data_IF_607840044347
#
_entry.id   IF_607840044347
#
_cell.length_a   1.000
_cell.length_b   1.000
_cell.length_c   1.000
_cell.angle_alpha   90.00
_cell.angle_beta   90.00
_cell.angle_gamma   90.00
#
_symmetry.space_group_name_H-M   'P 1'
#
loop_
_entity.id
_entity.type
_entity.pdbx_description
1 polymer ?
#
# COMPACT_ATOMS: atom_id res chain seq x y z
N UNK A 1 -5.73 20.79 -49.00
CA UNK A 1 -6.33 20.34 -48.12
C UNK A 1 -6.03 18.56 -47.34
N UNK A 2 -5.97 18.04 -48.64
CA UNK A 2 -5.75 16.70 -47.84
C UNK A 2 -4.18 16.14 -47.62
N UNK A 3 -3.37 16.88 -47.81
CA UNK A 3 -1.76 17.35 -47.67
C UNK A 3 -1.98 17.39 -45.86
N UNK A 4 -2.79 19.07 -45.43
CA UNK A 4 -3.26 19.40 -44.27
C UNK A 4 -3.76 18.06 -43.46
N UNK A 5 -4.58 17.44 -43.83
CA UNK A 5 -5.78 16.57 -43.06
C UNK A 5 -4.68 15.31 -42.51
N UNK A 6 -3.83 14.58 -43.35
CA UNK A 6 -2.81 13.76 -43.47
C UNK A 6 -1.72 14.22 -42.65
N UNK A 7 -1.57 15.47 -42.46
CA UNK A 7 -0.39 16.21 -41.18
C UNK A 7 -0.93 16.11 -39.79
N UNK A 8 -2.44 16.51 -39.76
CA UNK A 8 -3.39 16.53 -38.50
C UNK A 8 -3.22 14.92 -37.74
N UNK A 9 -3.50 13.93 -39.02
CA UNK A 9 -3.60 12.88 -38.63
C UNK A 9 -2.15 12.12 -37.65
N UNK A 10 -1.21 12.30 -38.54
CA UNK A 10 0.11 11.65 -38.21
C UNK A 10 0.25 12.23 -36.97
N UNK A 11 0.29 14.02 -36.38
CA UNK A 11 0.05 14.32 -35.12
C UNK A 11 -0.71 14.20 -34.26
N UNK A 12 -1.85 13.28 -34.83
CA UNK A 12 -2.74 12.86 -33.69
C UNK A 12 -2.13 11.63 -33.10
N UNK A 13 -1.36 10.45 -34.51
CA UNK A 13 -1.29 9.47 -33.74
C UNK A 13 0.38 9.41 -32.98
N UNK A 14 0.64 10.39 -32.99
CA UNK A 14 2.07 10.62 -32.44
C UNK A 14 1.59 11.29 -30.91
N UNK A 15 0.47 12.27 -30.39
CA UNK A 15 0.07 12.41 -29.05
C UNK A 15 -0.35 11.34 -28.36
N UNK A 16 -0.96 9.74 -28.92
CA UNK A 16 -1.45 8.83 -29.03
C UNK A 16 -0.81 8.23 -27.90
N UNK A 17 0.87 7.90 -28.56
CA UNK A 17 1.75 7.24 -28.07
C UNK A 17 2.60 7.59 -26.66
N UNK A 18 2.60 8.74 -26.42
CA UNK A 18 2.96 9.48 -25.23
C UNK A 18 1.83 9.20 -24.38
N UNK A 19 0.88 8.58 -24.51
CA UNK A 19 -0.35 8.04 -23.17
C UNK A 19 0.22 6.92 -23.06
N UNK A 20 1.15 5.72 -23.11
CA UNK A 20 1.69 4.91 -23.18
C UNK A 20 2.09 5.40 -21.18
N UNK A 21 1.69 4.41 -20.48
CA UNK A 21 2.49 4.33 -19.09
C UNK A 21 3.60 4.42 -19.19
N UNK A 22 4.49 4.86 -18.95
CA UNK A 22 6.12 5.12 -18.12
C UNK A 22 6.66 3.67 -17.68
N UNK A 23 6.54 2.17 -18.20
CA UNK A 23 7.26 1.21 -17.32
C UNK A 23 8.58 1.37 -17.06
N UNK A 24 8.77 1.67 -15.48
CA UNK A 24 9.94 1.68 -14.84
C UNK A 24 11.01 0.27 -15.61
N UNK A 25 12.28 0.66 -15.40
CA UNK A 25 13.06 0.17 -16.26
C UNK A 25 13.32 -0.96 -15.09
N UNK A 26 14.04 -2.11 -14.95
CA UNK A 26 14.92 -3.15 -14.31
C UNK A 26 15.28 -2.04 -12.75
N UNK A 27 15.84 -1.14 -13.65
CA UNK A 27 17.20 -0.73 -12.79
C UNK A 27 16.43 0.15 -11.77
N UNK A 28 15.45 1.13 -12.42
CA UNK A 28 14.68 1.79 -11.73
C UNK A 28 13.69 1.55 -10.50
N UNK A 29 13.33 0.17 -10.48
CA UNK A 29 12.79 -0.67 -9.93
C UNK A 29 13.24 -0.88 -8.36
N UNK A 30 14.56 -1.49 -8.83
CA UNK A 30 15.76 -1.62 -8.24
C UNK A 30 16.28 -0.48 -7.27
N UNK A 31 15.97 0.70 -7.67
CA UNK A 31 16.53 1.49 -7.00
C UNK A 31 15.39 1.98 -6.47
N UNK A 32 14.32 2.38 -6.45
CA UNK A 32 12.74 2.92 -5.85
C UNK A 32 12.91 1.69 -4.71
N UNK A 33 13.19 0.56 -5.10
CA UNK A 33 13.16 -0.90 -3.57
C UNK A 33 14.12 -0.43 -2.63
N UNK A 34 15.27 0.03 -3.14
CA UNK A 34 16.50 0.05 -2.32
C UNK A 34 16.39 1.51 -1.56
N UNK A 35 15.41 2.33 -2.17
CA UNK A 35 15.37 3.81 -1.52
C UNK A 35 14.13 3.61 -0.31
N UNK A 36 13.29 3.00 -0.53
CA UNK A 36 12.45 2.36 -0.03
C UNK A 36 11.86 0.81 0.03
N UNK A 37 12.39 0.07 0.90
CA UNK A 37 12.41 -1.27 0.67
C UNK A 37 10.68 -1.46 1.06
N UNK A 38 10.01 -1.05 1.58
CA UNK A 38 8.91 -1.43 1.93
C UNK A 38 7.98 -1.18 0.48
N UNK A 39 8.49 -0.65 -0.51
CA UNK A 39 7.58 -1.08 -1.75
C UNK A 39 7.69 -2.27 -2.48
N UNK A 40 8.50 -3.06 -1.63
CA UNK A 40 8.90 -4.92 -2.12
C UNK A 40 7.54 -5.35 -1.42
N UNK A 41 6.88 -4.83 -0.80
CA UNK A 41 5.82 -5.04 0.25
C UNK A 41 4.54 -5.65 -0.68
N UNK A 42 4.59 -5.14 -2.04
CA UNK A 42 3.05 -4.91 -3.15
C UNK A 42 1.97 -4.65 -2.22
N UNK A 43 1.41 -5.61 -2.52
CA UNK A 43 -0.42 -5.33 -1.40
C UNK A 43 -0.26 -5.41 -0.06
N UNK A 44 1.07 -5.84 0.57
CA UNK A 44 1.32 -5.94 2.06
C UNK A 44 1.68 -4.31 2.73
N UNK A 45 2.51 -3.22 1.29
CA UNK A 45 2.56 -1.87 1.61
C UNK A 45 1.61 -1.07 2.55
N UNK A 46 1.45 -0.32 3.39
CA UNK A 46 1.19 0.25 4.65
C UNK A 46 0.84 1.34 3.67
N UNK A 47 -0.80 1.44 4.00
CA UNK A 47 -1.30 2.75 2.86
C UNK A 47 -0.22 4.49 2.96
N UNK A 48 0.40 4.81 2.34
CA UNK A 48 1.51 5.02 1.56
C UNK A 48 1.20 7.09 2.13
N UNK A 49 -0.19 7.52 1.99
CA UNK A 49 -0.94 8.91 1.73
C UNK A 49 -0.96 9.60 2.95
N UNK A 50 -0.13 10.65 3.15
CA UNK A 50 0.23 10.68 4.76
C UNK A 50 -0.57 12.85 4.31
N UNK A 51 -0.23 12.84 3.51
CA UNK A 51 -1.29 13.97 2.96
C UNK A 51 -1.66 14.00 1.46
N UNK A 52 -2.71 14.98 1.27
CA UNK A 52 -3.53 15.04 0.01
C UNK A 52 -4.28 16.03 0.35
N UNK A 53 -4.05 17.37 -1.01
CA UNK A 53 -4.53 18.85 -1.22
C UNK A 53 -5.10 18.30 -2.95
N UNK A 54 -6.93 18.10 -2.14
CA UNK A 54 -7.60 17.98 -3.51
C UNK A 54 -7.54 18.91 -4.65
N UNK A 55 -7.56 18.81 -5.41
CA UNK A 55 -8.11 19.96 -6.67
C UNK A 55 -8.97 20.70 -6.69
N UNK A 56 -8.58 22.13 -7.10
CA UNK A 56 -10.22 22.79 -6.48
C UNK A 56 -11.15 22.54 -7.68
N UNK A 57 -12.54 22.69 -6.88
CA UNK A 57 -14.20 22.01 -7.82
C UNK A 57 -13.85 22.99 -8.97
N UNK A 58 -14.21 22.37 -10.50
CA UNK A 58 -14.48 23.30 -11.29
C UNK A 58 -15.79 25.23 -11.22
N UNK A 59 -15.17 25.79 -11.90
CA UNK A 59 -15.99 27.36 -11.20
C UNK A 59 -17.25 27.21 -11.62
N UNK A 60 -18.12 27.26 -10.65
CA UNK A 60 -19.39 27.50 -10.25
C UNK A 60 -20.32 25.85 -9.83
N UNK A 61 -19.37 24.96 -9.61
CA UNK A 61 -19.76 23.96 -9.23
C UNK A 61 -18.85 23.72 -7.56
N UNK A 62 -19.65 22.91 -6.85
CA UNK A 62 -19.51 22.60 -5.48
C UNK A 62 -19.77 20.62 -5.16
N UNK A 63 -18.89 20.63 -4.43
CA UNK A 63 -19.09 19.03 -4.11
C UNK A 63 -20.34 18.84 -3.27
N UNK A 64 -21.30 18.43 -3.63
CA UNK A 64 -22.69 17.70 -2.57
C UNK A 64 -22.61 16.25 -2.38
N UNK A 65 -21.75 15.15 -2.84
CA UNK A 65 -21.90 13.96 -2.67
C UNK A 65 -20.44 13.03 -2.83
N UNK A 66 -19.86 12.22 -1.79
CA UNK A 66 -19.05 11.61 -2.02
C UNK A 66 -19.47 10.22 -1.98
N UNK A 67 -18.98 9.52 -3.03
CA UNK A 67 -18.97 8.15 -3.46
C UNK A 67 -17.45 7.14 -2.97
N UNK A 68 -17.64 6.38 -2.09
CA UNK A 68 -16.40 6.31 -1.09
C UNK A 68 -15.91 4.19 -1.51
N UNK A 69 -15.08 4.52 -2.30
CA UNK A 69 -14.77 2.56 -1.68
C UNK A 69 -12.96 2.29 -1.53
N UNK A 70 -13.20 1.75 -0.36
CA UNK A 70 -11.80 1.11 0.32
C UNK A 70 -11.55 0.18 0.35
N UNK A 71 -10.71 -0.20 0.43
CA UNK A 71 -10.10 -1.74 0.86
C UNK A 71 -9.48 -1.19 2.60
N UNK A 72 -10.13 -2.70 2.89
CA UNK A 72 -9.43 -2.83 4.45
C UNK A 72 -7.93 -2.47 5.20
N UNK A 73 -7.40 -1.55 5.82
CA UNK A 73 -6.80 -1.24 6.66
C UNK A 73 -5.28 -2.66 6.78
N UNK A 74 -4.83 -1.81 7.41
CA UNK A 74 -3.11 -3.16 7.62
C UNK A 74 -3.90 -3.91 8.50
N UNK A 75 -3.72 -5.11 8.19
CA UNK A 75 -4.38 -6.37 9.02
C UNK A 75 -3.58 -7.61 9.39
N UNK A 76 -3.12 -8.98 10.02
CA UNK A 76 -2.53 -9.20 10.73
C UNK A 76 -3.24 -10.09 9.26
N UNK A 77 -1.80 -11.32 9.11
CA UNK A 77 -2.25 -12.37 8.34
C UNK A 77 -3.43 -13.24 7.85
N UNK A 78 -4.16 -13.97 6.74
CA UNK A 78 -5.57 -14.51 7.14
C UNK A 78 -5.15 -16.04 7.43
N UNK A 79 -3.85 -16.39 7.85
CA UNK A 79 -4.37 -18.07 8.28
C UNK A 79 -3.23 -17.75 9.73
N UNK A 80 -3.12 -18.27 10.81
CA UNK A 80 -2.77 -18.49 11.62
C UNK A 80 -1.18 -19.42 11.06
N UNK A 81 -1.59 -20.15 10.58
CA UNK A 81 -0.55 -21.18 10.00
C UNK A 81 0.83 -20.04 9.61
N UNK A 82 0.52 -19.21 8.99
CA UNK A 82 1.73 -18.43 8.50
C UNK A 82 2.70 -18.00 10.00
N UNK A 83 2.23 -18.02 10.96
CA UNK A 83 3.15 -17.32 12.42
C UNK A 83 3.08 -18.70 12.95
N UNK A 84 2.28 -19.78 13.40
CA UNK A 84 2.43 -20.88 14.22
C UNK A 84 3.33 -22.01 13.80
N UNK A 85 3.35 -21.91 12.22
CA UNK A 85 4.58 -23.07 11.69
C UNK A 85 6.38 -22.44 11.88
N UNK A 86 6.04 -21.21 11.92
CA UNK A 86 7.34 -20.32 11.82
C UNK A 86 7.83 -20.39 13.14
N UNK A 87 7.21 -20.27 14.41
CA UNK A 87 7.51 -20.39 15.60
C UNK A 87 7.76 -22.00 15.86
N UNK A 88 6.97 -23.25 15.23
CA UNK A 88 7.25 -24.20 15.75
C UNK A 88 8.43 -24.82 14.90
N UNK A 89 8.79 -24.12 13.84
CA UNK A 89 10.22 -24.54 12.78
C UNK A 89 11.53 -23.70 13.49
N UNK A 90 11.60 -22.48 14.21
CA UNK A 90 12.30 -21.72 14.99
C UNK A 90 12.26 -22.89 16.44
N UNK A 91 11.63 -22.81 17.00
CA UNK A 91 11.27 -23.83 18.54
C UNK A 91 12.35 -24.78 18.06
N UNK A 92 11.66 -25.89 17.45
CA UNK A 92 12.44 -26.82 16.85
C UNK A 92 14.02 -26.92 16.41
N UNK A 93 14.63 -25.78 15.93
CA UNK A 93 15.47 -25.86 15.32
C UNK A 93 16.55 -25.41 16.75
N UNK A 94 16.12 -24.15 17.52
CA UNK A 94 16.42 -23.90 18.99
C UNK A 94 16.84 -24.83 20.15
N UNK A 95 15.62 -25.71 20.30
CA UNK A 95 15.73 -27.02 21.21
C UNK A 95 16.83 -28.19 20.18
N UNK A 96 17.09 -28.25 19.25
CA UNK A 96 17.70 -29.11 18.59
C UNK A 96 19.45 -28.77 18.45
N UNK A 97 19.80 -27.04 18.93
CA UNK A 97 21.01 -26.45 18.60
C UNK A 97 21.14 -27.03 16.89
N UNK A 98 20.16 -25.97 16.27
CA UNK A 98 20.45 -26.25 14.92
C UNK A 98 20.48 -25.00 14.01
N UNK A 99 20.13 -23.71 15.02
CA UNK A 99 19.98 -22.64 14.64
C UNK A 99 21.23 -22.34 14.37
N UNK A 100 21.75 -21.44 13.18
CA UNK A 100 22.51 -20.59 13.32
C UNK A 100 22.93 -19.38 14.22
N UNK A 101 24.08 -18.54 14.25
CA UNK A 101 24.08 -17.54 15.02
C UNK A 101 22.97 -16.29 14.92
N UNK A 102 22.84 -16.35 13.88
CA UNK A 102 21.53 -15.39 13.23
C UNK A 102 20.08 -16.21 13.14
N UNK A 103 20.03 -17.20 13.14
CA UNK A 103 18.82 -18.68 13.60
C UNK A 103 18.33 -18.06 14.70
N UNK A 104 19.23 -17.94 15.44
CA UNK A 104 19.14 -17.78 17.11
C UNK A 104 18.60 -16.29 17.36
N UNK A 105 18.90 -15.36 16.92
CA UNK A 105 18.56 -14.09 16.72
C UNK A 105 17.20 -14.15 16.59
N UNK A 106 16.99 -14.42 15.50
CA UNK A 106 15.53 -14.60 14.51
C UNK A 106 14.90 -15.23 15.69
N UNK A 107 14.96 -16.28 16.19
CA UNK A 107 14.11 -16.50 16.99
C UNK A 107 13.60 -16.09 18.03
N UNK A 108 14.62 -15.65 19.14
CA UNK A 108 14.14 -14.71 20.51
C UNK A 108 13.57 -13.54 19.73
N UNK A 109 13.76 -12.72 18.80
CA UNK A 109 12.91 -11.96 18.07
C UNK A 109 11.43 -12.11 17.58
N UNK A 110 11.85 -13.61 17.23
CA UNK A 110 10.36 -13.98 17.10
C UNK A 110 9.71 -14.20 17.82
N UNK A 111 10.18 -15.06 19.30
CA UNK A 111 9.38 -15.21 19.88
C UNK A 111 8.80 -14.19 20.85
N UNK A 112 9.24 -13.30 21.05
CA UNK A 112 9.08 -11.63 21.79
C UNK A 112 7.60 -11.22 20.96
N UNK A 113 7.71 -11.36 19.82
CA UNK A 113 6.23 -10.87 19.26
C UNK A 113 5.30 -11.88 18.64
N UNK A 114 5.61 -13.15 18.70
CA UNK A 114 4.64 -14.47 19.03
C UNK A 114 3.07 -14.19 19.42
N UNK A 115 2.85 -14.20 20.35
CA UNK A 115 2.22 -13.46 21.56
C UNK A 115 1.62 -12.55 21.18
N UNK A 116 1.41 -11.53 20.53
CA UNK A 116 1.37 -10.54 19.46
C UNK A 116 0.08 -10.91 18.37
N UNK A 117 1.38 -12.26 17.31
CA UNK A 117 0.74 -12.76 16.51
C UNK A 117 -0.57 -13.69 16.55
N UNK A 118 -0.29 -14.75 17.66
CA UNK A 118 -0.83 -15.85 17.72
C UNK A 118 -2.48 -15.57 18.15
N UNK A 119 -3.55 -15.92 17.49
CA UNK A 119 -4.85 -16.00 17.96
C UNK A 119 -5.82 -14.53 16.70
N UNK A 120 -4.64 -13.76 16.45
CA UNK A 120 -5.06 -12.18 15.70
C UNK A 120 -5.36 -12.73 14.20
N UNK A 121 -5.75 -13.84 13.74
CA UNK A 121 -5.79 -14.69 12.38
C UNK A 121 -6.85 -12.82 11.69
N UNK A 122 -6.32 -12.37 10.69
CA UNK A 122 -6.78 -11.29 9.99
C UNK A 122 -7.52 -9.86 10.78
N UNK A 123 -7.18 -9.78 12.03
CA UNK A 123 -7.19 -8.33 12.73
C UNK A 123 -6.76 -7.11 12.58
N UNK A 124 -7.84 -6.42 12.59
CA UNK A 124 -7.15 -4.87 11.80
C UNK A 124 -6.32 -4.65 12.55
N UNK A 125 -4.96 -4.06 12.28
CA UNK A 125 -4.10 -3.48 13.34
C UNK A 125 -4.45 -2.40 13.92
N UNK A 126 -4.02 -1.79 14.67
CA UNK A 126 -3.73 -0.33 15.26
C UNK A 126 -3.66 0.57 14.41
N UNK A 127 -2.34 -0.20 13.17
CA UNK A 127 -2.41 0.59 11.97
C UNK A 127 -3.10 0.75 11.41
N UNK A 128 -4.06 -0.28 10.86
CA UNK A 128 -5.16 -0.16 9.94
C UNK A 128 -6.35 0.79 10.30
N UNK A 129 -6.24 0.66 11.78
CA UNK A 129 -7.46 1.87 12.29
C UNK A 129 -6.82 2.98 11.92
N UNK A 130 -5.32 3.17 12.23
CA UNK A 130 -5.18 4.37 11.98
C UNK A 130 -5.21 5.21 10.66
N UNK A 131 -4.74 4.11 9.49
CA UNK A 131 -4.82 4.82 8.09
C UNK A 131 -6.27 5.35 8.14
N UNK A 132 -7.28 4.33 8.20
CA UNK A 132 -8.56 4.51 7.96
C UNK A 132 -9.21 6.15 9.14
N UNK A 133 -8.63 6.33 10.48
CA UNK A 133 -8.62 7.73 10.88
C UNK A 133 -8.09 8.62 9.88
N UNK A 134 -6.80 8.17 9.27
CA UNK A 134 -6.64 9.56 8.36
C UNK A 134 -6.99 9.97 7.19
N UNK A 135 -7.23 8.51 6.65
CA UNK A 135 -8.49 8.81 5.58
C UNK A 135 -9.92 10.02 5.75
N UNK A 136 -10.59 9.11 6.84
CA UNK A 136 -11.58 10.22 7.04
C UNK A 136 -11.64 11.64 7.42
N UNK A 137 -10.47 11.59 8.29
CA UNK A 137 -10.09 13.20 8.66
C UNK A 137 -10.11 14.05 7.46
N UNK A 138 -8.92 13.97 6.51
CA UNK A 138 -8.44 14.51 5.86
C UNK A 138 -9.62 14.36 4.42
N UNK A 139 -10.78 13.76 4.71
CA UNK A 139 -11.75 14.06 3.55
C UNK A 139 -12.73 14.95 4.13
N UNK A 140 -13.14 14.46 5.29
CA UNK A 140 -13.78 15.70 6.33
C UNK A 140 -13.00 17.27 6.13
N UNK A 141 -11.77 17.32 6.37
CA UNK A 141 -11.15 18.63 5.89
C UNK A 141 -10.99 18.90 4.50
N UNK A 142 -11.33 17.85 3.36
CA UNK A 142 -11.18 18.96 2.41
C UNK A 142 -12.52 19.00 1.51
N UNK A 143 -13.54 18.25 2.05
CA UNK A 143 -15.02 18.63 1.68
C UNK A 143 -15.87 18.49 3.18
N UNK A 144 -15.87 19.89 4.01
CA UNK A 144 -16.85 19.89 5.38
C UNK A 144 -18.51 20.03 4.75
N UNK A 145 -18.48 21.20 3.62
CA UNK A 145 -19.53 21.16 3.36
C UNK A 145 -20.63 19.68 2.69
N UNK A 146 -19.89 18.83 2.34
CA UNK A 146 -20.57 17.28 2.27
C UNK A 146 -20.78 16.73 3.55
N UNK A 147 -20.54 17.24 5.00
CA UNK A 147 -20.52 16.34 6.41
C UNK A 147 -21.58 17.61 7.12
N UNK A 148 -21.28 18.68 6.83
CA UNK A 148 -22.02 19.60 7.62
C UNK A 148 -23.29 19.20 7.75
N UNK A 149 -24.54 18.92 8.36
CA UNK A 149 -26.10 19.44 8.48
C UNK A 149 -26.71 20.33 8.05
#
# INVERSE_FOLDING_TARGET
MKRLFLLAISILTVFSASAQTDSLTLQQLKDLVKENPALAGGNHLNYPVESYTPAPAPKGYEPVVISHYGRHGSRFATSSSKYDEVEKLLRTGHDRSRLTEAGEDFYERYMDIYPLLKGHKGDLTVKGQQQHRGIASRMVAAYPKVFSK
#
